data_IF_165185231123
#
_entry.id   IF_165185231123
#
_cell.length_a   1.000
_cell.length_b   1.000
_cell.length_c   1.000
_cell.angle_alpha   90.00
_cell.angle_beta   90.00
_cell.angle_gamma   90.00
#
_symmetry.space_group_name_H-M   'P 1'
#
loop_
_entity.id
_entity.type
_entity.pdbx_description
1 polymer ?
#
# COMPACT_ATOMS: atom_id res chain seq x y z
N UNK A 1 -3.25 -3.57 -12.67
CA UNK A 1 -1.41 -3.30 -12.01
C UNK A 1 -1.86 -2.32 -10.71
N UNK A 2 -0.94 -2.77 -9.64
CA UNK A 2 -1.29 -2.01 -8.34
C UNK A 2 -0.27 -1.17 -8.54
N UNK A 3 0.17 0.43 -8.20
CA UNK A 3 1.52 1.43 -8.25
C UNK A 3 1.03 1.76 -6.43
N UNK A 4 2.35 1.55 -6.24
CA UNK A 4 2.54 1.62 -4.81
C UNK A 4 3.74 2.93 -4.85
N UNK A 5 3.15 3.71 -4.07
CA UNK A 5 4.18 5.23 -3.93
C UNK A 5 4.78 5.11 -2.47
N UNK A 6 5.98 4.90 -1.86
CA UNK A 6 6.26 5.33 -0.35
C UNK A 6 7.28 6.25 -0.87
N UNK A 7 6.71 7.19 0.43
CA UNK A 7 7.49 8.29 1.09
C UNK A 7 8.13 8.05 2.65
N UNK A 8 9.06 8.57 2.38
CA UNK A 8 10.04 8.38 3.58
C UNK A 8 10.63 10.09 4.06
N UNK A 9 10.06 10.50 4.93
CA UNK A 9 10.50 11.86 5.75
C UNK A 9 10.33 12.99 5.02
N UNK A 10 9.15 13.01 3.77
CA UNK A 10 8.82 13.91 2.60
C UNK A 10 9.65 13.43 1.40
N UNK A 11 10.25 12.27 1.67
CA UNK A 11 11.18 11.63 -0.04
C UNK A 11 10.60 10.34 -0.60
N UNK A 12 10.25 11.02 -2.09
CA UNK A 12 9.46 9.36 -2.68
C UNK A 12 10.79 8.66 -2.43
N UNK A 13 10.40 7.45 -2.58
CA UNK A 13 11.27 6.33 -2.76
C UNK A 13 10.93 5.67 -4.44
N UNK A 14 12.34 5.64 -5.12
CA UNK A 14 11.98 4.26 -6.38
C UNK A 14 12.00 3.13 -5.70
N UNK A 15 10.74 2.37 -6.20
CA UNK A 15 10.71 1.19 -5.96
C UNK A 15 10.92 0.08 -6.94
N UNK A 16 11.50 -1.11 -6.72
CA UNK A 16 11.65 -2.11 -8.36
C UNK A 16 10.23 -2.91 -7.83
N UNK A 17 10.31 -3.68 -8.88
CA UNK A 17 9.13 -4.41 -9.55
C UNK A 17 9.25 -5.51 -8.01
N UNK A 18 9.98 -5.82 -7.29
CA UNK A 18 9.66 -6.60 -5.94
C UNK A 18 8.80 -6.06 -5.13
N UNK A 19 9.85 -4.65 -4.69
CA UNK A 19 9.05 -3.98 -3.81
C UNK A 19 7.37 -3.36 -4.07
N UNK A 20 7.31 -3.17 -5.35
CA UNK A 20 6.15 -2.44 -6.15
C UNK A 20 4.98 -4.01 -5.58
N UNK A 21 5.35 -5.40 -5.54
CA UNK A 21 4.63 -6.12 -6.09
C UNK A 21 4.31 -6.77 -3.87
N UNK A 22 5.29 -6.58 -2.96
CA UNK A 22 5.31 -7.10 -2.05
C UNK A 22 4.10 -6.36 -1.35
N UNK A 23 4.31 -4.84 -1.23
CA UNK A 23 3.99 -4.17 -0.53
C UNK A 23 2.06 -3.93 -0.99
N UNK A 24 2.04 -3.87 -2.36
CA UNK A 24 0.65 -3.99 -2.82
C UNK A 24 0.23 -5.62 -2.39
N UNK A 25 0.66 -6.46 -2.67
CA UNK A 25 -0.16 -7.99 -2.17
C UNK A 25 -0.19 -7.69 -0.84
N UNK A 26 0.54 -7.35 0.14
CA UNK A 26 0.36 -7.26 1.65
C UNK A 26 -0.87 -6.37 1.98
N UNK A 27 -0.54 -4.98 1.52
CA UNK A 27 -1.78 -3.73 1.67
C UNK A 27 -2.87 -4.00 1.69
N UNK A 28 -3.14 -5.15 0.31
CA UNK A 28 -4.59 -5.54 -0.25
C UNK A 28 -5.14 -6.44 0.83
N UNK A 29 -3.69 -7.37 1.25
CA UNK A 29 -4.64 -8.31 2.02
C UNK A 29 -5.00 -7.66 3.83
N UNK A 30 -4.06 -7.28 3.76
CA UNK A 30 -4.47 -6.65 5.33
C UNK A 30 -5.53 -5.13 5.18
N UNK A 31 -5.80 -4.55 3.98
CA UNK A 31 -7.28 -4.15 4.02
C UNK A 31 -8.37 -5.27 3.97
N UNK A 32 -8.20 -6.18 3.34
CA UNK A 32 -9.34 -7.24 3.23
C UNK A 32 -9.45 -7.96 4.13
N UNK A 33 -8.60 -8.23 5.46
CA UNK A 33 -9.00 -8.59 6.75
C UNK A 33 -9.46 -8.21 7.59
N UNK A 34 -10.38 -6.45 7.60
CA UNK A 34 -10.60 -5.38 8.43
C UNK A 34 -12.15 -5.43 8.21
N UNK A 35 -13.14 -5.54 8.68
CA UNK A 35 -14.31 -5.70 8.88
C UNK A 35 -14.70 -3.86 8.27
N UNK A 36 -15.62 -3.69 7.78
CA UNK A 36 -16.03 -2.40 7.28
C UNK A 36 -15.31 -2.04 5.50
N UNK A 37 -14.02 -2.85 5.77
CA UNK A 37 -13.51 -2.72 3.88
C UNK A 37 -14.03 -3.22 2.80
N UNK A 38 -14.73 -2.25 1.68
CA UNK A 38 -15.40 -2.93 0.86
C UNK A 38 -14.72 -3.92 -0.19
N UNK A 39 -14.94 -4.68 -0.88
CA UNK A 39 -13.71 -5.47 -2.12
C UNK A 39 -13.68 -4.33 -3.02
N UNK A 40 -14.24 -3.28 -3.65
CA UNK A 40 -14.87 -2.26 -4.24
C UNK A 40 -13.87 -0.92 -3.95
N UNK A 41 -12.32 -0.87 -3.19
CA UNK A 41 -12.20 0.19 -2.92
C UNK A 41 -11.32 0.22 -3.91
N UNK A 42 -11.09 1.87 -3.84
CA UNK A 42 -9.82 2.50 -5.45
C UNK A 42 -8.29 2.97 -5.00
N UNK A 43 -8.34 3.26 -3.48
CA UNK A 43 -7.00 3.82 -2.87
C UNK A 43 -6.85 3.10 -1.58
N UNK A 44 -5.73 2.79 -1.47
CA UNK A 44 -5.45 2.35 0.37
C UNK A 44 -4.23 3.32 0.95
N UNK A 45 -4.38 3.75 1.38
CA UNK A 45 -3.39 5.34 2.23
C UNK A 45 -3.37 4.26 3.75
N UNK A 46 -1.82 4.02 3.79
CA UNK A 46 -1.12 3.55 5.31
C UNK A 46 -0.45 4.40 5.33
N UNK A 47 -0.72 5.44 7.08
CA UNK A 47 0.32 6.11 7.24
C UNK A 47 1.30 5.42 8.67
N UNK A 48 2.27 5.69 8.61
CA UNK A 48 3.53 5.03 9.80
C UNK A 48 3.97 6.13 10.21
N UNK A 49 3.77 6.91 12.11
CA UNK A 49 3.95 8.03 12.21
C UNK A 49 5.24 7.12 13.65
N UNK A 50 6.46 7.80 13.91
CA UNK A 50 7.05 6.87 14.65
C UNK A 50 7.49 7.93 16.21
#
# INVERSE_FOLDING_TARGET
MMKVELEVDGKKIELNAFTQEIIANVSVAMAGSLRGVGSDWKEIEIRIEK
#
